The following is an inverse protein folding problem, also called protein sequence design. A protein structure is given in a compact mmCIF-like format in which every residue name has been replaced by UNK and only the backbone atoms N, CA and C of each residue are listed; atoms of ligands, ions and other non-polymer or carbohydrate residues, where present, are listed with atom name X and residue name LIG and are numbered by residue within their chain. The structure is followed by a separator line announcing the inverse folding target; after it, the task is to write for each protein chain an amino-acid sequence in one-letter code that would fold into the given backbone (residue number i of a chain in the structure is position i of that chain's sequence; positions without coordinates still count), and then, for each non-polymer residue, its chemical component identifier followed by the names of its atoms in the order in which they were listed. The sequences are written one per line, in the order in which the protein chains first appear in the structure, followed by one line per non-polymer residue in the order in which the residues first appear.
data_IF_167264768516
#
_entry.id   IF_167264768516
#
_cell.length_a   1.000
_cell.length_b   1.000
_cell.length_c   1.000
_cell.angle_alpha   90.00
_cell.angle_beta   90.00
_cell.angle_gamma   90.00
#
_symmetry.space_group_name_H-M   'P 1'
#
loop_
_entity.id
_entity.type
_entity.pdbx_description
1 polymer ?
#
# COMPACT_ATOMS: atom_id res chain seq x y z
N UNK A 1 3.94 23.06 7.31
CA UNK A 1 2.62 21.89 7.86
C UNK A 1 3.26 20.83 7.82
N UNK A 2 3.61 20.10 9.12
CA UNK A 2 4.13 18.81 9.16
C UNK A 2 2.90 17.85 8.75
N UNK A 3 4.05 16.58 8.40
CA UNK A 3 3.44 15.60 7.67
C UNK A 3 2.23 14.88 8.68
N UNK A 4 0.94 14.63 8.67
CA UNK A 4 0.21 14.30 9.55
C UNK A 4 0.41 12.75 9.22
N UNK A 5 1.26 12.16 11.06
CA UNK A 5 1.33 10.98 10.95
C UNK A 5 0.63 10.06 11.80
N UNK A 6 0.18 8.80 12.06
CA UNK A 6 -1.27 8.09 12.57
C UNK A 6 -0.24 8.04 14.40
N UNK A 7 -0.53 9.03 15.11
CA UNK A 7 -0.22 9.01 16.56
C UNK A 7 -0.52 7.59 17.09
N UNK A 8 -2.00 7.05 17.54
CA UNK A 8 -2.81 5.92 17.72
C UNK A 8 -3.51 5.49 17.00
N UNK A 9 -2.97 4.31 16.59
CA UNK A 9 -4.43 3.50 15.63
C UNK A 9 -4.99 2.86 16.98
N UNK A 10 -6.52 2.43 15.99
CA UNK A 10 -7.19 2.14 16.43
C UNK A 10 -7.91 1.01 14.86
N UNK A 11 -8.00 -0.64 15.43
CA UNK A 11 -8.75 -0.88 14.59
C UNK A 11 -10.10 -0.75 13.73
N UNK A 12 -10.27 -0.90 12.57
CA UNK A 12 -11.70 -0.73 12.20
C UNK A 12 -12.55 -1.30 13.07
N UNK A 13 -14.14 -0.38 12.58
CA UNK A 13 -15.41 -0.92 13.27
C UNK A 13 -15.93 -2.82 12.91
N UNK A 14 -15.66 -2.50 11.55
CA UNK A 14 -15.63 -3.56 10.64
C UNK A 14 -14.67 -5.18 10.86
N UNK A 15 -14.03 -4.88 12.18
CA UNK A 15 -13.20 -5.67 12.62
C UNK A 15 -14.10 -7.06 12.95
N UNK A 16 -14.35 -8.35 12.46
CA UNK A 16 -14.56 -9.14 12.98
C UNK A 16 -14.15 -9.56 14.35
N UNK A 17 -15.70 -10.43 15.38
CA UNK A 17 -15.48 -10.97 16.81
C UNK A 17 -14.02 -11.64 16.68
N UNK A 18 -13.82 -12.50 15.96
CA UNK A 18 -12.42 -13.60 16.24
C UNK A 18 -11.99 -13.35 15.31
N UNK A 19 -11.20 -12.05 14.46
CA UNK A 19 -10.20 -11.78 13.93
C UNK A 19 -9.41 -10.70 15.25
N UNK A 20 -8.32 -10.94 15.03
CA UNK A 20 -7.15 -9.94 15.78
C UNK A 20 -5.87 -8.72 14.92
N UNK A 21 -5.65 -8.05 15.48
CA UNK A 21 -4.93 -7.03 15.04
C UNK A 21 -3.53 -7.70 15.32
N UNK A 22 -2.97 -8.06 14.33
CA UNK A 22 -1.39 -8.25 14.26
C UNK A 22 -0.82 -7.16 14.08
N UNK A 23 -0.21 -6.46 14.78
CA UNK A 23 0.86 -5.35 14.85
C UNK A 23 2.01 -5.33 13.57
N UNK A 24 2.72 -6.59 13.92
CA UNK A 24 3.73 -7.45 12.97
C UNK A 24 3.50 -7.15 11.95
N UNK A 25 2.57 -7.74 11.53
CA UNK A 25 1.68 -7.52 10.14
C UNK A 25 1.79 -6.04 9.29
N UNK A 26 0.80 -5.40 10.10
CA UNK A 26 0.88 -4.42 9.65
C UNK A 26 1.88 -2.96 9.71
N UNK A 27 2.75 -3.54 10.54
CA UNK A 27 4.09 -2.33 10.40
C UNK A 27 5.16 -3.43 9.03
N UNK A 28 4.90 -4.42 9.02
CA UNK A 28 5.89 -4.60 8.12
C UNK A 28 5.20 -4.02 6.69
N UNK A 29 3.55 -4.14 6.42
CA UNK A 29 2.78 -3.35 5.25
C UNK A 29 3.28 -1.84 5.29
N UNK A 30 3.17 -1.31 6.37
CA UNK A 30 3.82 0.41 6.57
C UNK A 30 5.19 0.35 6.03
N UNK A 31 6.49 -0.50 6.13
CA UNK A 31 7.29 -0.06 6.20
C UNK A 31 8.01 -0.76 4.62
N UNK A 32 7.33 -1.35 4.48
CA UNK A 32 7.53 -1.89 3.21
C UNK A 32 6.93 -0.73 1.87
N UNK A 33 6.13 -0.32 2.00
CA UNK A 33 5.07 0.88 1.61
C UNK A 33 6.46 2.26 1.66
N UNK A 34 6.38 3.03 3.11
CA UNK A 34 7.97 4.01 3.62
C UNK A 34 9.16 3.35 3.03
N UNK A 35 9.47 2.27 2.59
CA UNK A 35 10.72 2.29 1.87
C UNK A 35 10.70 2.41 0.28
N UNK A 36 9.75 2.48 -0.19
CA UNK A 36 9.39 3.05 -1.53
C UNK A 36 9.68 4.98 -1.37
N UNK A 37 9.51 5.18 -2.85
CA UNK A 37 9.69 6.72 -3.03
C UNK A 37 8.54 7.17 -3.79
N UNK A 38 8.25 8.71 -3.52
CA UNK A 38 7.49 9.47 -4.48
C UNK A 38 7.96 9.49 -6.00
N UNK A 39 6.98 9.37 -6.97
CA UNK A 39 7.61 9.73 -8.55
C UNK A 39 7.66 10.80 -9.18
N UNK A 40 6.91 11.45 -8.91
CA UNK A 40 5.98 12.96 -9.54
C UNK A 40 6.52 14.00 -8.52
N UNK A 41 6.19 15.46 -9.05
CA UNK A 41 6.37 16.33 -9.00
C UNK A 41 7.20 16.89 -7.46
N UNK A 42 7.09 18.02 -7.11
CA UNK A 42 7.84 18.32 -5.98
C UNK A 42 8.67 16.93 -4.71
N UNK A 43 7.19 16.11 -5.00
CA UNK A 43 8.32 15.22 -3.79
C UNK A 43 8.85 13.89 -4.44
N UNK A 44 9.01 14.42 -5.63
CA UNK A 44 9.87 12.71 -6.37
C UNK A 44 11.32 12.70 -6.11
N UNK A 45 11.28 11.56 -5.73
CA UNK A 45 12.91 10.62 -5.24
C UNK A 45 12.98 10.48 -3.48
N UNK A 46 11.75 11.36 -2.86
CA UNK A 46 11.45 11.22 -0.98
C UNK A 46 10.85 10.02 -0.81
N UNK A 47 11.25 9.90 0.29
CA UNK A 47 10.78 8.87 0.99
C UNK A 47 9.09 8.93 0.57
N UNK A 48 8.23 7.52 0.25
CA UNK A 48 6.58 8.05 0.70
C UNK A 48 6.33 7.04 1.87
N UNK A 49 6.50 8.96 2.59
CA UNK A 49 5.84 8.48 4.02
C UNK A 49 4.03 8.62 3.96
N UNK A 50 3.32 7.42 4.48
CA UNK A 50 2.57 7.52 4.56
C UNK A 50 1.84 8.71 5.53
N UNK A 51 0.20 9.46 5.43
CA UNK A 51 0.04 9.84 6.03
C UNK A 51 -1.03 9.20 6.96
N UNK A 52 -1.87 9.69 7.97
CA UNK A 52 -2.36 9.35 9.41
C UNK A 52 -3.41 8.49 8.15
N UNK A 53 -4.27 8.82 7.79
CA UNK A 53 -5.55 7.87 6.92
C UNK A 53 -5.02 6.87 5.88
N UNK A 54 -3.98 7.06 5.23
CA UNK A 54 -3.64 5.89 3.93
C UNK A 54 -3.01 4.95 5.25
N UNK A 55 -2.11 5.76 6.06
CA UNK A 55 -1.69 4.28 7.37
C UNK A 55 -2.45 3.37 7.69
N UNK A 56 -3.37 4.68 8.58
CA UNK A 56 -4.88 4.03 8.92
C UNK A 56 -5.70 2.48 7.60
N UNK A 57 -5.59 2.74 6.81
CA UNK A 57 -5.91 1.67 5.34
C UNK A 57 -5.42 0.78 5.71
N UNK A 58 -4.09 0.96 5.75
CA UNK A 58 -2.77 -0.14 5.12
C UNK A 58 -2.56 -0.91 6.67
N UNK A 59 -2.94 -0.46 7.54
CA UNK A 59 -2.84 -0.95 8.90
C UNK A 59 -4.26 -2.18 8.89
N UNK A 60 -5.69 -1.30 8.85
CA UNK A 60 -6.56 -2.15 8.51
C UNK A 60 -6.73 -3.63 8.10
N UNK A 61 -6.55 -3.35 6.81
CA UNK A 61 -6.30 -4.56 5.34
C UNK A 61 -5.13 -5.04 5.63
N UNK A 62 -4.02 -5.00 6.18
CA UNK A 62 -2.83 -6.38 6.25
C UNK A 62 -2.37 -6.50 7.79
N UNK A 63 -2.97 -5.54 8.35
CA UNK A 63 -3.28 -6.36 10.12
C UNK A 63 -4.45 -6.76 10.72
N UNK A 64 -4.93 -6.97 10.21
CA UNK A 64 -6.42 -7.44 10.71
C UNK A 64 -6.36 -8.85 9.96
N UNK A 65 -6.04 -9.95 11.09
CA UNK A 65 -5.90 -11.52 10.26
C UNK A 65 -7.34 -12.15 11.31
N UNK A 66 -7.61 -13.47 10.51
CA UNK A 66 -8.22 -14.32 10.80
C UNK A 66 -7.64 -14.97 11.99
N UNK A 67 -7.73 -15.90 13.03
CA UNK A 67 -7.05 -17.02 13.79
C UNK A 67 -6.23 -17.91 13.01
N UNK A 68 -6.99 -17.95 11.63
CA UNK A 68 -6.05 -18.66 10.41
C UNK A 68 -4.76 -18.24 10.06
N UNK A 69 -5.07 -17.01 10.14
CA UNK A 69 -3.71 -16.50 9.67
C UNK A 69 -3.96 -15.72 8.74
N UNK A 70 -4.92 -15.83 7.62
CA UNK A 70 -5.32 -14.81 6.96
C UNK A 70 -5.45 -14.04 7.20
N UNK A 71 -5.75 -12.50 6.11
CA UNK A 71 -6.38 -11.37 6.06
C UNK A 71 -8.01 -11.35 6.28
N UNK A 72 -8.25 -10.54 7.25
CA UNK A 72 -10.14 -10.51 7.20
C UNK A 72 -10.34 -10.33 5.70
N UNK A 73 -9.94 -9.08 5.84
CA UNK A 73 -10.46 -8.25 4.15
C UNK A 73 -9.50 -8.28 3.20
N UNK A 74 -10.16 -9.11 2.44
CA UNK A 74 -10.05 -9.56 0.59
C UNK A 74 -10.65 -8.62 -0.20
N UNK A 75 -10.98 -7.70 0.25
CA UNK A 75 -11.79 -6.41 -0.60
C UNK A 75 -12.26 -5.00 0.04
N UNK A 76 -11.65 -3.87 -0.45
CA UNK A 76 -11.88 -2.50 0.09
C UNK A 76 -12.18 -1.75 -0.51
N UNK A 77 -13.21 -1.35 -0.13
CA UNK A 77 -13.69 0.17 -1.03
C UNK A 77 -13.53 1.57 -0.39
N UNK A 78 -12.63 2.19 -1.50
CA UNK A 78 -11.90 3.26 -0.80
C UNK A 78 -12.10 4.78 -1.63
N UNK A 79 -12.94 5.59 -1.07
CA UNK A 79 -13.10 6.78 -1.79
C UNK A 79 -12.30 8.01 -1.45
N UNK A 80 -11.60 8.39 -2.76
CA UNK A 80 -10.26 9.23 -2.27
C UNK A 80 -10.06 10.37 -3.59
N UNK A 81 -10.66 11.39 -3.11
CA UNK A 81 -10.92 12.96 -3.78
C UNK A 81 -9.30 13.06 -4.74
N UNK A 82 -9.12 13.64 -5.60
CA UNK A 82 -8.28 14.22 -7.06
C UNK A 82 -7.41 14.86 -5.40
N UNK A 83 -5.86 14.55 -6.11
CA UNK A 83 -5.14 15.20 -5.79
C UNK A 83 -3.93 14.64 -4.46
N UNK A 84 -5.17 13.56 -3.85
CA UNK A 84 -4.45 12.74 -2.09
C UNK A 84 -3.65 11.55 -2.43
N UNK A 85 -3.18 11.61 -3.59
CA UNK A 85 -2.23 10.26 -3.64
C UNK A 85 -2.66 8.92 -3.96
N UNK A 86 -3.87 9.14 -4.69
CA UNK A 86 -4.46 7.81 -4.74
C UNK A 86 -4.30 7.04 -5.41
N UNK A 87 -3.03 7.45 -6.85
CA UNK A 87 -2.20 6.86 -7.58
C UNK A 87 -1.42 5.87 -7.24
N UNK A 88 -0.22 6.51 -6.68
CA UNK A 88 0.61 6.66 -6.00
C UNK A 88 0.48 5.37 -4.44
N UNK A 89 -0.94 5.58 -4.13
CA UNK A 89 -1.01 4.22 -2.58
C UNK A 89 -1.53 3.16 -3.72
N UNK A 90 -2.36 3.47 -4.77
CA UNK A 90 -2.64 1.76 -5.07
C UNK A 90 -1.23 1.44 -6.07
N UNK A 91 -0.39 1.97 -6.65
CA UNK A 91 0.92 1.17 -6.89
C UNK A 91 1.54 0.72 -5.95
N UNK A 92 1.88 1.25 -4.60
CA UNK A 92 2.29 1.05 -3.71
C UNK A 92 1.57 -0.17 -3.09
N UNK A 93 0.64 -0.40 -2.98
CA UNK A 93 -0.31 -1.98 -2.83
C UNK A 93 -0.22 -2.96 -3.66
N UNK A 94 0.08 -2.58 -4.97
CA UNK A 94 -0.13 -3.30 -5.89
C UNK A 94 1.49 -4.33 -5.91
N UNK A 95 2.35 -3.34 -5.25
CA UNK A 95 4.28 -4.00 -5.21
C UNK A 95 4.16 -4.71 -4.03
N UNK A 96 3.20 -3.88 -2.62
CA UNK A 96 3.47 -4.72 -1.68
C UNK A 96 2.95 -6.39 -1.85
N UNK A 97 1.67 -6.19 -3.09
CA UNK A 97 1.26 -7.68 -2.71
C UNK A 97 2.00 -8.57 -3.98
N UNK A 98 2.40 -7.84 -4.68
CA UNK A 98 3.30 -8.42 -5.89
C UNK A 98 4.51 -8.96 -5.49
N UNK A 99 5.64 -8.14 -4.22
CA UNK A 99 7.09 -8.64 -4.35
C UNK A 99 6.88 -8.75 -2.54
N UNK A 100 6.00 -8.28 -1.75
CA UNK A 100 6.19 -8.73 -0.58
C UNK A 100 5.61 -9.61 0.40
N UNK A 101 4.47 -9.97 0.15
CA UNK A 101 3.19 -10.66 0.66
C UNK A 101 4.03 -12.31 0.72
N UNK A 102 4.90 -12.59 0.04
CA UNK A 102 5.17 -13.76 0.23
C UNK A 102 4.61 -15.08 -0.57
N UNK A 103 3.52 -14.40 -1.53
CA UNK A 103 2.58 -15.18 -2.18
C UNK A 103 3.99 -15.37 -4.11
N UNK A 104 4.15 -16.88 -4.06
CA UNK A 104 4.62 -17.17 -5.41
C UNK A 104 4.40 -16.64 -6.66
N UNK A 105 4.86 -16.18 -7.83
CA UNK A 105 3.97 -15.89 -8.86
C UNK A 105 2.61 -14.72 -8.78
N UNK A 106 2.77 -14.43 -7.78
CA UNK A 106 1.76 -13.48 -7.40
C UNK A 106 0.62 -12.06 -8.74
N UNK A 107 -0.37 -12.68 -9.67
CA UNK A 107 -0.40 -11.98 -10.38
C UNK A 107 -1.28 -10.71 -9.86
N UNK A 108 -1.21 -9.57 -9.95
CA UNK A 108 -1.78 -8.01 -9.72
C UNK A 108 -2.60 -7.48 -10.84
N UNK A 109 -3.17 -6.91 -10.74
CA UNK A 109 -4.21 -6.78 -12.05
C UNK A 109 -4.43 -5.58 -11.56
N UNK A 110 -4.35 -4.03 -12.09
CA UNK A 110 -4.25 -2.55 -12.20
C UNK A 110 -5.63 -2.52 -13.09
N UNK A 111 -6.91 -2.35 -12.71
CA UNK A 111 -8.10 -2.04 -13.97
C UNK A 111 -8.53 -0.71 -13.77
N UNK A 112 -8.89 -0.09 -14.93
CA UNK A 112 -9.72 1.33 -14.77
C UNK A 112 -10.57 1.73 -15.59
N UNK A 113 -11.16 2.64 -15.94
CA UNK A 113 -12.27 2.84 -17.27
C UNK A 113 -11.49 2.67 -18.89
N UNK A 114 -10.38 3.34 -18.82
CA UNK A 114 -9.80 2.95 -19.72
C UNK A 114 -7.99 2.81 -20.09
N UNK A 115 -7.65 1.93 -20.74
CA UNK A 115 -5.87 1.79 -21.03
C UNK A 115 -5.08 2.73 -19.98
N UNK A 116 -5.36 4.14 -20.58
CA UNK A 116 -4.29 5.10 -20.26
C UNK A 116 -4.33 5.50 -18.55
N UNK A 117 -5.53 5.13 -18.02
CA UNK A 117 -6.08 5.54 -16.42
C UNK A 117 -5.35 4.40 -15.71
N UNK A 118 -5.31 2.94 -16.51
CA UNK A 118 -4.89 2.04 -15.87
C UNK A 118 -3.05 1.97 -15.57
N UNK A 119 -2.47 2.50 -16.89
CA UNK A 119 -1.19 2.56 -17.62
C UNK A 119 -0.47 3.56 -16.08
N UNK A 120 -1.40 4.74 -15.56
CA UNK A 120 -0.69 5.68 -14.94
C UNK A 120 -0.50 4.99 -13.07
N UNK A 121 -1.27 3.88 -12.91
CA UNK A 121 -0.85 3.16 -11.43
C UNK A 121 0.53 2.19 -12.46
N UNK A 122 0.11 1.36 -13.36
CA UNK A 122 1.30 0.72 -13.64
C UNK A 122 2.63 1.68 -13.63
N UNK A 123 2.72 2.59 -14.67
CA UNK A 123 4.09 3.71 -15.02
C UNK A 123 4.14 3.87 -13.06
N UNK A 124 3.54 4.46 -12.15
CA UNK A 124 4.13 4.98 -10.93
C UNK A 124 4.85 3.65 -9.89
N UNK A 125 4.16 2.86 -10.31
CA UNK A 125 4.79 1.29 -9.66
C UNK A 125 5.92 0.81 -10.28
N UNK A 126 6.51 1.21 -11.79
CA UNK A 126 7.33 0.66 -12.38
C UNK A 126 8.41 1.52 -12.08
N UNK A 127 8.51 2.79 -11.72
CA UNK A 127 9.14 4.02 -11.29
C UNK A 127 9.68 4.27 -10.08
N UNK A 128 8.49 3.75 -9.10
CA UNK A 128 8.98 3.24 -7.77
C UNK A 128 10.28 1.72 -8.12
N UNK A 129 9.77 1.27 -8.33
CA UNK A 129 10.88 -0.37 -8.66
C UNK A 129 12.29 0.19 -8.83
N UNK A 130 12.02 1.03 -10.18
CA UNK A 130 13.46 1.62 -10.76
C UNK A 130 14.41 2.89 -9.73
N UNK A 131 13.15 3.19 -8.36
CA UNK A 131 14.32 4.45 -7.57
C UNK A 131 14.08 3.22 -6.78
N UNK A 132 14.12 2.24 -6.38
CA UNK A 132 14.06 1.44 -5.57
C UNK A 132 15.43 0.25 -5.48
N UNK A 133 16.81 0.46 -4.96
CA UNK A 133 17.73 0.07 -5.28
C UNK A 133 17.51 -1.50 -5.14
N UNK A 134 17.37 -2.01 -4.36
CA UNK A 134 16.43 -3.35 -3.49
C UNK A 134 15.54 -4.06 -4.74
N UNK A 135 14.51 -3.21 -5.56
CA UNK A 135 13.87 -4.16 -5.97
C UNK A 135 13.65 -3.82 -7.49
N UNK A 136 15.17 -3.14 -7.86
CA UNK A 136 14.91 -2.64 -9.57
C UNK A 136 16.54 -3.95 -9.50
N UNK A 137 16.98 -4.69 -8.59
CA UNK A 137 17.61 -5.97 -8.82
C UNK A 137 17.03 -6.77 -8.59
N UNK A 138 16.46 -7.04 -8.27
CA UNK A 138 14.97 -8.44 -8.26
C UNK A 138 13.73 -8.12 -9.16
N UNK A 139 13.24 -7.45 -9.40
CA UNK A 139 11.76 -7.34 -10.24
C UNK A 139 12.66 -6.81 -11.78
N UNK A 140 12.40 -7.80 -12.86
CA UNK A 140 13.06 -7.54 -14.35
C UNK A 140 11.95 -7.49 -14.97
#
# INVERSE_FOLDING_TARGET
MGMRKLKKYKPTEFKAKDSQYCKEAADFAVAFIESLCHTKGTWAGKPFELIDWQEQIIRDLFGILKPNGYRQFNTAYIEIPKKQGKSELAAAVALLLCCGDGEERAEVYGCAADRQQASIVFEVAADMVRMCPALNRRVK
#
